data_IF_131856710340
#
_entry.id   IF_131856710340
#
_cell.length_a   1.000
_cell.length_b   1.000
_cell.length_c   1.000
_cell.angle_alpha   90.00
_cell.angle_beta   90.00
_cell.angle_gamma   90.00
#
_symmetry.space_group_name_H-M   'P 1'
#
loop_
_entity.id
_entity.type
_entity.pdbx_description
1 polymer ?
#
# COMPACT_ATOMS: atom_id res chain seq x y z
N UNK A 1 -13.25 1.46 -10.73
CA UNK A 1 -12.91 1.42 -8.83
C UNK A 1 -12.83 0.04 -8.67
N UNK A 2 -11.65 -0.01 -7.85
CA UNK A 2 -11.15 -1.47 -7.21
C UNK A 2 -11.06 -0.95 -5.50
N UNK A 3 -11.13 -1.28 -4.60
CA UNK A 3 -10.64 -1.40 -3.10
C UNK A 3 -10.48 -2.85 -2.84
N UNK A 4 -8.57 -2.52 -2.47
CA UNK A 4 -7.96 -3.42 -1.61
C UNK A 4 -8.18 -3.23 0.21
N UNK A 5 -8.67 -4.25 0.60
CA UNK A 5 -8.38 -4.47 2.16
C UNK A 5 -7.51 -5.26 2.75
N UNK A 6 -6.32 -5.16 3.53
CA UNK A 6 -5.19 -5.72 3.89
C UNK A 6 -5.92 -7.25 4.69
N UNK A 7 -5.39 -7.90 4.34
CA UNK A 7 -5.28 -9.11 4.68
C UNK A 7 -4.60 -9.75 5.99
N UNK A 8 -3.46 -9.58 5.54
CA UNK A 8 -2.09 -10.06 6.46
C UNK A 8 -0.43 -8.92 6.12
N UNK A 9 0.17 -9.44 6.60
CA UNK A 9 1.09 -9.04 6.80
C UNK A 9 2.71 -9.73 7.25
N UNK A 10 3.76 -9.59 6.50
CA UNK A 10 5.05 -9.85 6.60
C UNK A 10 6.08 -9.27 6.20
N UNK A 11 7.10 -9.84 7.19
CA UNK A 11 8.57 -9.15 6.68
C UNK A 11 9.22 -9.84 5.65
N UNK A 12 10.27 -9.23 5.28
CA UNK A 12 10.80 -9.98 4.18
C UNK A 12 12.54 -9.85 4.16
N UNK A 13 12.88 -10.26 3.72
CA UNK A 13 14.45 -10.57 3.52
C UNK A 13 15.18 -8.71 3.27
N UNK A 14 14.14 -8.23 2.71
CA UNK A 14 15.04 -6.60 2.72
C UNK A 14 14.66 -5.38 4.05
N UNK A 15 14.51 -6.39 5.03
CA UNK A 15 13.61 -5.79 6.13
C UNK A 15 12.79 -4.91 6.05
N UNK A 16 11.70 -5.18 4.68
CA UNK A 16 10.36 -4.27 4.69
C UNK A 16 9.75 -5.37 5.14
N UNK A 17 8.54 -4.92 5.69
CA UNK A 17 6.89 -5.25 5.94
C UNK A 17 6.03 -5.31 4.70
N UNK A 18 5.96 -6.27 4.12
CA UNK A 18 4.88 -6.57 2.99
C UNK A 18 3.71 -7.01 3.12
N UNK A 19 2.74 -5.87 2.30
CA UNK A 19 1.29 -5.74 3.09
C UNK A 19 0.55 -6.92 1.81
N UNK A 20 -0.20 -7.99 2.32
CA UNK A 20 -1.23 -9.03 1.48
C UNK A 20 -2.45 -8.11 1.49
N UNK A 21 -3.09 -8.30 0.50
CA UNK A 21 -4.43 -7.88 0.07
C UNK A 21 -5.53 -8.77 -0.60
N UNK A 22 -6.94 -8.64 0.59
CA UNK A 22 -7.79 -9.11 -0.14
C UNK A 22 -8.73 -8.25 -0.85
N UNK A 23 -9.34 -8.57 -2.38
CA UNK A 23 -10.10 -7.48 -2.77
C UNK A 23 -11.44 -7.39 -1.77
N UNK A 24 -11.81 -6.06 -1.70
CA UNK A 24 -13.02 -5.68 -0.86
C UNK A 24 -14.23 -4.94 -2.05
N UNK A 25 -13.77 -4.36 -2.85
CA UNK A 25 -14.86 -3.88 -4.60
C UNK A 25 -14.27 -3.88 -5.43
N UNK A 26 -14.65 -3.95 -6.62
CA UNK A 26 -14.54 -3.89 -7.60
C UNK A 26 -15.35 -3.62 -8.38
N UNK A 27 -14.96 -2.60 -9.61
CA UNK A 27 -15.79 -2.39 -10.74
C UNK A 27 -14.66 -2.28 -11.84
N UNK A 28 -14.92 -3.32 -12.68
CA UNK A 28 -14.32 -3.63 -14.19
C UNK A 28 -13.27 -4.14 -14.37
N UNK A 29 -12.23 -4.13 -15.25
CA UNK A 29 -11.68 -5.42 -15.49
C UNK A 29 -9.96 -4.85 -15.83
N UNK A 30 -9.52 -3.58 -15.50
CA UNK A 30 -8.11 -3.16 -15.52
C UNK A 30 -7.12 -3.56 -14.55
N UNK A 31 -7.60 -4.10 -13.01
CA UNK A 31 -6.43 -4.47 -12.46
C UNK A 31 -6.95 -5.92 -11.72
N UNK A 32 -5.72 -6.84 -11.22
CA UNK A 32 -5.64 -8.14 -11.33
C UNK A 32 -5.32 -8.03 -10.04
N UNK A 33 -5.27 -8.45 -8.97
CA UNK A 33 -4.70 -8.89 -7.71
C UNK A 33 -4.08 -10.19 -7.60
N UNK A 34 -3.18 -10.12 -6.66
CA UNK A 34 -2.50 -11.44 -6.73
C UNK A 34 -1.22 -11.36 -5.38
N UNK A 35 -2.11 -11.77 -4.44
CA UNK A 35 -1.30 -11.96 -3.42
C UNK A 35 -0.88 -10.01 -2.76
N UNK A 36 0.09 -9.57 -2.30
CA UNK A 36 0.79 -8.36 -1.75
C UNK A 36 0.60 -7.54 -3.12
N UNK A 37 0.69 -8.04 -4.84
CA UNK A 37 1.00 -7.29 -5.48
C UNK A 37 -0.69 -7.15 -6.39
N UNK A 38 -0.63 -6.05 -7.10
CA UNK A 38 -1.86 -5.40 -8.22
C UNK A 38 -0.91 -5.14 -9.80
N UNK A 39 -1.59 -5.91 -10.85
CA UNK A 39 -1.10 -5.90 -11.66
C UNK A 39 -2.11 -5.30 -12.22
N UNK A 40 -1.57 -3.99 -13.30
CA UNK A 40 -2.49 -3.18 -14.23
C UNK A 40 -2.44 -4.07 -15.44
N UNK A 41 -3.66 -4.20 -16.04
CA UNK A 41 -4.05 -5.09 -17.20
C UNK A 41 -4.45 -4.08 -18.48
N UNK A 42 -4.65 -2.36 -17.95
CA UNK A 42 -5.32 -1.60 -18.70
C UNK A 42 -4.22 -0.82 -19.05
N UNK A 43 -3.50 0.26 -20.01
CA UNK A 43 -2.70 1.43 -19.89
C UNK A 43 -3.98 2.54 -19.55
N UNK A 44 -3.76 3.17 -18.87
CA UNK A 44 -4.35 4.32 -18.50
C UNK A 44 -3.79 5.58 -17.29
N UNK A 45 -4.36 6.53 -16.83
CA UNK A 45 -4.32 7.00 -15.72
C UNK A 45 -4.86 7.27 -14.37
N UNK A 46 -4.44 6.06 -13.99
CA UNK A 46 -5.18 5.92 -12.47
C UNK A 46 -5.11 6.91 -11.41
N UNK A 47 -6.41 7.03 -10.60
CA UNK A 47 -5.94 7.81 -9.42
C UNK A 47 -5.83 6.42 -8.15
N UNK A 48 -4.50 6.31 -7.34
CA UNK A 48 -4.56 5.74 -6.35
C UNK A 48 -4.44 6.26 -4.78
N UNK A 49 -5.12 5.48 -4.25
CA UNK A 49 -4.62 6.07 -2.70
C UNK A 49 -5.12 5.10 -1.73
N UNK A 50 -4.45 5.65 -0.41
CA UNK A 50 -4.13 4.05 0.74
C UNK A 50 -3.83 5.22 1.85
N UNK A 51 -4.23 4.11 2.91
CA UNK A 51 -4.19 4.37 4.24
C UNK A 51 -3.67 3.23 4.96
N UNK A 52 -2.38 3.46 5.75
CA UNK A 52 -2.44 2.30 6.79
C UNK A 52 -2.16 3.22 8.84
N UNK A 53 -2.64 2.33 9.06
CA UNK A 53 -3.11 2.88 11.19
C UNK A 53 -1.93 2.19 11.38
N UNK A 54 -1.02 2.78 12.07
CA UNK A 54 0.33 2.26 12.44
C UNK A 54 -0.17 1.91 14.02
N UNK A 55 0.34 1.03 14.91
CA UNK A 55 0.83 0.71 16.32
C UNK A 55 1.89 0.46 17.00
N UNK A 56 3.18 1.52 16.17
CA UNK A 56 4.30 1.57 16.04
C UNK A 56 4.83 2.37 17.17
N UNK A 57 5.90 1.93 17.81
CA UNK A 57 6.41 2.76 18.79
C UNK A 57 7.95 3.52 18.13
N UNK A 58 8.32 2.90 17.02
CA UNK A 58 9.04 3.78 16.26
C UNK A 58 8.91 5.09 15.63
N UNK A 59 10.06 6.12 15.78
CA UNK A 59 9.69 7.63 15.69
C UNK A 59 9.05 7.91 14.62
N UNK A 60 9.39 6.91 13.44
CA UNK A 60 8.79 7.80 12.35
C UNK A 60 8.31 6.23 11.64
N UNK A 61 7.11 6.10 10.85
CA UNK A 61 6.43 4.93 10.41
C UNK A 61 6.57 5.89 8.77
N UNK A 62 5.70 5.07 7.88
CA UNK A 62 5.18 5.26 7.01
C UNK A 62 5.14 4.11 5.70
N UNK A 63 4.61 4.14 4.57
CA UNK A 63 4.28 3.20 3.28
C UNK A 63 4.81 3.56 2.49
N UNK A 64 5.11 3.07 1.15
CA UNK A 64 6.12 3.13 0.07
C UNK A 64 4.84 2.41 -1.17
N UNK A 65 4.56 2.96 -2.14
CA UNK A 65 3.91 2.39 -3.48
C UNK A 65 5.02 2.39 -4.31
N UNK A 66 5.18 1.07 -4.80
CA UNK A 66 5.98 0.87 -5.68
C UNK A 66 5.50 0.18 -7.04
N UNK A 67 6.07 0.80 -8.36
CA UNK A 67 5.77 0.43 -9.45
C UNK A 67 7.00 -0.33 -9.74
N UNK A 68 7.04 -1.72 -10.17
CA UNK A 68 7.57 -2.39 -11.17
C UNK A 68 7.04 -2.59 -12.56
N UNK A 69 8.29 -2.47 -13.27
CA UNK A 69 7.91 -2.84 -15.15
C UNK A 69 9.08 -3.11 -15.81
N UNK A 70 8.85 -4.62 -16.73
CA UNK A 70 10.32 -4.73 -17.29
C UNK A 70 11.57 -4.53 -16.60
N UNK A 71 11.53 -4.76 -15.31
CA UNK A 71 12.82 -5.38 -14.20
C UNK A 71 13.10 -3.46 -13.63
N UNK A 72 12.46 -2.42 -14.17
CA UNK A 72 12.79 -0.70 -13.59
C UNK A 72 11.68 -1.13 -12.18
N UNK A 73 12.25 -0.40 -11.71
CA UNK A 73 10.81 -0.05 -10.22
C UNK A 73 11.54 1.56 -9.74
N UNK A 74 10.35 2.16 -9.53
CA UNK A 74 9.94 3.26 -9.61
C UNK A 74 9.13 3.22 -8.58
N UNK A 75 9.39 4.22 -7.46
CA UNK A 75 8.62 4.66 -5.66
C UNK A 75 7.48 5.75 -6.60
N UNK A 76 6.08 5.54 -6.48
CA UNK A 76 5.37 6.81 -6.99
C UNK A 76 5.01 7.19 -6.03
N UNK A 77 4.51 6.91 -5.09
CA UNK A 77 4.06 7.52 -3.66
C UNK A 77 4.76 7.01 -2.44
N UNK A 78 4.72 8.01 -1.04
CA UNK A 78 4.89 7.79 0.23
C UNK A 78 4.41 8.11 0.75
N UNK A 79 3.91 7.94 2.05
CA UNK A 79 3.37 8.51 3.43
C UNK A 79 4.60 8.22 4.55
N UNK A 80 4.48 9.62 5.19
CA UNK A 80 5.58 9.24 6.28
C UNK A 80 4.45 10.15 7.04
N UNK A 81 4.67 9.99 8.77
CA UNK A 81 3.85 10.20 9.94
C UNK A 81 5.11 9.89 11.26
N UNK A 82 5.13 11.10 11.93
CA UNK A 82 6.24 10.50 13.06
C UNK A 82 4.58 10.36 14.26
N UNK A 83 5.68 9.33 15.21
CA UNK A 83 5.08 8.50 16.00
C UNK A 83 5.43 9.00 17.21
N UNK A 84 4.03 9.00 18.14
CA UNK A 84 4.47 9.45 19.49
C UNK A 84 5.06 8.46 20.61
N UNK A 85 6.27 9.14 21.34
CA UNK A 85 6.84 8.49 22.17
C UNK A 85 6.42 8.18 23.86
N UNK A 86 6.77 7.19 24.21
CA UNK A 86 6.30 7.10 25.44
C UNK A 86 4.93 6.83 26.02
N UNK A 87 3.71 6.33 24.81
CA UNK A 87 2.47 6.90 25.11
C UNK A 87 1.89 4.87 25.01
N UNK A 88 1.03 4.72 25.79
CA UNK A 88 0.50 3.19 26.01
C UNK A 88 0.03 3.06 24.44
N UNK A 89 -1.14 3.63 23.96
CA UNK A 89 -1.15 3.81 22.35
C UNK A 89 -0.65 4.46 21.10
N UNK A 90 0.30 4.19 20.69
CA UNK A 90 0.90 5.26 19.61
C UNK A 90 0.11 5.00 18.09
N UNK A 91 -1.13 5.61 18.38
CA UNK A 91 -1.60 5.66 16.63
C UNK A 91 -1.46 6.53 16.26
N UNK A 92 -1.69 6.19 14.62
CA UNK A 92 -1.72 7.58 13.67
C UNK A 92 -2.27 6.63 12.89
N UNK A 93 -2.90 7.26 11.89
CA UNK A 93 -3.26 6.55 10.42
C UNK A 93 -2.21 7.27 9.36
N UNK A 94 -1.83 7.00 8.20
CA UNK A 94 -0.99 7.67 6.87
C UNK A 94 -1.38 7.79 5.86
N UNK A 95 -2.12 8.52 5.39
CA UNK A 95 -2.88 8.42 3.87
C UNK A 95 -1.86 9.34 3.13
N UNK A 96 -1.88 8.75 1.72
CA UNK A 96 -1.57 9.74 0.88
C UNK A 96 -2.37 9.42 -0.75
N UNK A 97 -2.25 9.79 -1.67
CA UNK A 97 -3.01 10.08 -2.69
C UNK A 97 -2.48 10.51 -4.36
N UNK A 98 -2.26 10.31 -5.12
CA UNK A 98 -2.34 10.89 -6.41
C UNK A 98 -2.57 10.08 -7.67
N UNK A 99 -2.63 10.71 -8.43
CA UNK A 99 -2.95 10.34 -9.85
C UNK A 99 -1.11 9.76 -10.59
N UNK A 100 -1.62 8.67 -11.50
CA UNK A 100 -0.29 8.22 -12.25
C UNK A 100 -0.61 7.81 -13.45
N UNK A 101 -0.21 7.99 -14.54
CA UNK A 101 0.37 7.08 -15.67
C UNK A 101 0.44 5.59 -15.76
N UNK A 102 -0.04 4.55 -15.42
CA UNK A 102 0.18 2.90 -15.47
C UNK A 102 0.29 2.24 -16.60
N UNK A 103 0.85 1.86 -17.48
CA UNK A 103 1.41 0.79 -18.26
C UNK A 103 0.77 -0.38 -17.97
N UNK A 104 0.30 -1.53 -19.08
CA UNK A 104 -0.02 -2.52 -18.85
C UNK A 104 1.00 -3.13 -18.30
N UNK A 105 0.80 -4.58 -17.83
CA UNK A 105 2.35 -5.29 -17.21
C UNK A 105 2.50 -4.46 -15.44
N UNK A 106 2.20 -2.97 -15.39
CA UNK A 106 2.66 -2.81 -14.43
C UNK A 106 2.55 -3.14 -13.08
N UNK A 107 3.22 -3.86 -11.93
CA UNK A 107 3.16 -4.06 -11.03
C UNK A 107 3.42 -3.56 -9.62
N UNK A 108 2.33 -2.98 -9.27
CA UNK A 108 2.20 -2.31 -7.72
C UNK A 108 2.32 -3.14 -6.50
N UNK A 109 3.18 -2.18 -5.66
CA UNK A 109 3.33 -3.55 -4.49
C UNK A 109 3.17 -2.15 -3.17
N UNK A 110 2.84 -2.14 -2.13
CA UNK A 110 2.94 -1.23 -1.05
C UNK A 110 3.26 -2.27 0.10
N UNK A 111 4.36 -1.87 0.33
CA UNK A 111 5.63 -2.24 1.36
C UNK A 111 5.58 -1.06 2.63
N UNK A 112 6.19 -1.16 4.29
CA UNK A 112 6.83 -0.33 4.84
C UNK A 112 8.00 -0.82 5.29
N UNK A 113 8.89 0.44 5.33
CA UNK A 113 10.16 0.11 5.24
C UNK A 113 11.01 0.11 6.66
N UNK A 114 10.36 -1.14 7.46
CA UNK A 114 10.65 -1.52 8.41
C UNK A 114 10.38 -2.99 8.50
N UNK A 115 10.89 -3.65 9.01
CA UNK A 115 10.80 -5.11 9.41
C UNK A 115 10.01 -5.06 10.90
N UNK A 116 8.95 -5.76 10.63
CA UNK A 116 8.15 -6.60 11.46
C UNK A 116 7.07 -5.32 11.91
N UNK A 117 6.93 -4.09 11.23
CA UNK A 117 5.99 -3.05 11.82
C UNK A 117 5.12 -3.40 12.41
N UNK A 118 4.50 -2.63 13.09
CA UNK A 118 3.09 -2.55 13.62
C UNK A 118 2.12 -1.91 13.20
N UNK A 119 0.78 -2.74 12.94
CA UNK A 119 -0.26 -2.51 12.18
C UNK A 119 -1.57 -2.80 12.49
N UNK A 120 -2.68 -1.96 12.03
CA UNK A 120 -3.87 -2.75 12.30
C UNK A 120 -4.61 -3.10 11.50
N UNK A 121 -4.99 -4.32 11.41
CA UNK A 121 -5.59 -5.04 10.63
C UNK A 121 -6.98 -4.89 10.50
N UNK A 122 -7.36 -3.79 10.33
CA UNK A 122 -9.03 -3.57 9.85
C UNK A 122 -8.95 -2.81 8.48
N UNK A 123 -10.04 -3.58 8.00
CA UNK A 123 -10.57 -3.24 6.45
C UNK A 123 -10.44 -1.45 6.45
N UNK A 124 -11.37 -0.90 7.55
CA UNK A 124 -11.32 0.59 7.53
C UNK A 124 -10.39 1.45 7.82
N UNK A 125 -9.48 0.79 8.67
CA UNK A 125 -8.15 1.62 8.82
C UNK A 125 -6.85 1.53 8.13
N UNK A 126 -6.62 0.26 7.34
CA UNK A 126 -5.61 0.09 6.36
C UNK A 126 -6.10 -0.56 5.23
N UNK A 127 -6.09 0.37 4.32
CA UNK A 127 -6.54 0.13 2.92
C UNK A 127 -5.84 0.43 1.10
N UNK A 128 -6.22 0.10 0.29
CA UNK A 128 -5.71 1.09 -0.96
C UNK A 128 -6.93 0.92 -2.08
N UNK A 129 -7.01 2.10 -2.92
CA UNK A 129 -7.74 1.85 -3.90
C UNK A 129 -7.91 2.64 -4.99
N UNK A 130 -7.86 2.15 -6.02
CA UNK A 130 -7.56 2.86 -7.36
C UNK A 130 -8.54 2.08 -8.27
N UNK A 131 -8.45 3.41 -8.99
CA UNK A 131 -9.85 3.36 -10.13
C UNK A 131 -9.14 4.34 -11.40
N UNK A 132 -9.34 3.82 -12.64
CA UNK A 132 -9.10 4.74 -13.90
C UNK A 132 -9.87 5.90 -13.40
N UNK A 133 -9.30 7.37 -13.96
CA UNK A 133 -9.65 8.52 -15.02
C UNK A 133 -9.89 8.43 -15.98
#
# INVERSE_FOLDING_TARGET
MTVFRLLACYSDERDLTVLTWALGQSYGAGLQLSGETITVVNNGTYFIYSQVLYKDTTWVMGHVITKRINGAETKLMKCLKSMPRNVSLPLNSCYTAGAHFLESGSVLELSVPRKSADLILSAQATFMGIFSI
#
